data_IF_354710708163
#
_entry.id   IF_354710708163
#
_cell.length_a   1.000
_cell.length_b   1.000
_cell.length_c   1.000
_cell.angle_alpha   90.00
_cell.angle_beta   90.00
_cell.angle_gamma   90.00
#
_symmetry.space_group_name_H-M   'P 1'
#
loop_
_entity.id
_entity.type
_entity.pdbx_description
1 polymer ?
#
# COMPACT_ATOMS: atom_id res chain seq x y z
N UNK A 1 -6.09 7.76 -7.39
CA UNK A 1 -5.61 6.16 -6.75
C UNK A 1 -4.89 6.54 -5.93
N UNK A 2 -3.69 7.01 -5.79
CA UNK A 2 -2.46 7.60 -5.05
C UNK A 2 -2.93 8.04 -3.52
N UNK A 3 -3.72 9.06 -3.68
CA UNK A 3 -4.34 9.67 -2.62
C UNK A 3 -4.92 9.07 -1.19
N UNK A 4 -5.59 8.07 -1.89
CA UNK A 4 -6.48 7.23 -0.73
C UNK A 4 -5.80 6.10 -0.76
N UNK A 5 -4.14 5.63 -0.95
CA UNK A 5 -3.37 4.46 -0.58
C UNK A 5 -2.66 5.64 0.64
N UNK A 6 -2.35 6.85 0.05
CA UNK A 6 -1.40 6.91 1.31
C UNK A 6 -2.57 7.52 2.57
N UNK A 7 -3.95 8.47 2.38
CA UNK A 7 -4.58 8.07 3.33
C UNK A 7 -4.74 6.56 4.25
N UNK A 8 -4.64 5.30 3.57
CA UNK A 8 -5.20 4.20 4.39
C UNK A 8 -3.92 4.01 4.67
N UNK A 9 -2.81 4.03 4.47
CA UNK A 9 -1.26 4.00 4.79
C UNK A 9 -1.30 4.39 6.31
N UNK A 10 -1.55 6.10 6.03
CA UNK A 10 -1.27 6.78 7.22
C UNK A 10 -2.30 6.12 8.78
N UNK A 11 -3.76 6.05 7.82
CA UNK A 11 -4.25 4.89 9.46
C UNK A 11 -4.21 3.98 10.06
N UNK A 12 -3.17 3.18 8.97
CA UNK A 12 -2.64 1.96 9.80
C UNK A 12 -1.09 2.21 10.24
N UNK A 13 -0.38 3.06 9.42
CA UNK A 13 1.01 3.43 10.01
C UNK A 13 1.06 4.49 11.31
N UNK A 14 -0.46 5.29 11.40
CA UNK A 14 0.29 6.00 12.03
C UNK A 14 0.99 7.73 11.94
N UNK A 15 1.27 7.43 10.53
CA UNK A 15 2.48 8.75 10.00
C UNK A 15 1.33 9.57 9.02
N UNK A 16 1.29 10.67 9.26
CA UNK A 16 0.71 11.84 8.24
C UNK A 16 0.87 11.59 6.95
N UNK A 17 -0.05 12.25 6.66
CA UNK A 17 -0.02 11.52 4.66
C UNK A 17 1.14 12.82 4.15
N UNK A 18 1.12 14.05 4.80
CA UNK A 18 2.23 14.91 3.84
C UNK A 18 3.62 14.22 4.36
N UNK A 19 4.00 13.49 5.35
CA UNK A 19 5.50 12.96 5.21
C UNK A 19 5.63 11.18 4.23
N UNK A 20 4.70 11.20 3.71
CA UNK A 20 4.43 9.84 2.59
C UNK A 20 4.62 10.45 1.11
N UNK A 21 5.49 9.71 0.81
CA UNK A 21 6.42 9.79 -0.38
C UNK A 21 5.89 8.98 -1.25
N UNK A 22 6.23 8.41 -2.82
CA UNK A 22 6.03 7.12 -3.58
C UNK A 22 7.12 6.36 -3.12
N UNK A 23 8.65 6.75 -2.62
CA UNK A 23 9.48 6.05 -2.32
C UNK A 23 9.88 5.46 -0.67
N UNK A 24 8.67 6.09 -0.29
CA UNK A 24 8.26 5.87 1.25
C UNK A 24 8.42 4.21 1.38
N UNK A 25 9.25 4.00 2.37
CA UNK A 25 9.12 2.41 2.83
C UNK A 25 8.22 1.58 3.27
N UNK A 26 7.76 1.37 3.01
CA UNK A 26 6.58 0.45 4.57
C UNK A 26 7.13 -0.20 5.32
N UNK A 27 7.86 -0.99 5.48
CA UNK A 27 8.56 -1.45 6.60
C UNK A 27 9.73 -0.91 6.97
N UNK A 28 10.64 -0.20 6.01
CA UNK A 28 11.74 0.36 6.57
C UNK A 28 11.56 1.74 7.47
N UNK A 29 10.35 2.76 6.61
CA UNK A 29 10.63 4.21 7.20
C UNK A 29 9.04 3.92 7.51
N UNK A 30 7.69 3.09 7.48
CA UNK A 30 6.78 3.37 8.17
C UNK A 30 6.91 2.10 9.56
N UNK A 31 7.88 1.64 9.44
CA UNK A 31 7.77 0.25 10.46
C UNK A 31 6.56 -0.73 10.35
N UNK A 32 5.89 -0.87 9.26
CA UNK A 32 5.10 -2.07 9.16
C UNK A 32 5.07 -2.87 9.15
N UNK A 33 4.36 -4.06 9.72
CA UNK A 33 4.75 -5.40 10.31
C UNK A 33 4.27 -5.97 8.59
N UNK A 34 4.47 -7.14 8.41
CA UNK A 34 3.65 -8.11 7.63
C UNK A 34 1.72 -7.97 7.75
N UNK A 35 1.66 -8.14 9.33
CA UNK A 35 0.45 -8.06 9.45
C UNK A 35 -0.42 -6.88 9.08
N UNK A 36 0.52 -5.25 9.23
CA UNK A 36 0.16 -4.17 8.95
C UNK A 36 0.06 -4.02 7.61
N UNK A 37 0.73 -4.62 6.95
CA UNK A 37 0.89 -4.94 4.71
C UNK A 37 -0.43 -5.55 4.80
N UNK A 38 -1.27 -7.01 5.15
CA UNK A 38 -2.03 -7.46 5.07
C UNK A 38 -3.23 -6.34 5.35
N UNK A 39 -3.32 -5.67 6.66
CA UNK A 39 -4.57 -4.63 6.63
C UNK A 39 -4.33 -3.74 5.39
N UNK A 40 -3.33 -3.38 4.89
CA UNK A 40 -3.58 -2.97 3.96
C UNK A 40 -3.98 -2.86 2.65
N UNK A 41 -3.60 -3.97 2.44
CA UNK A 41 -3.81 -4.85 0.87
C UNK A 41 -5.41 -4.46 1.13
N UNK A 42 -6.08 -5.38 2.58
CA UNK A 42 -7.50 -5.26 2.12
C UNK A 42 -8.14 -4.33 2.11
N UNK A 43 -7.72 -3.03 2.78
CA UNK A 43 -8.24 -1.75 2.81
C UNK A 43 -8.19 -1.36 1.11
N UNK A 44 -7.09 -1.78 0.57
CA UNK A 44 -6.94 -0.63 -0.67
C UNK A 44 -8.00 -1.67 -1.56
N UNK A 45 -8.13 -3.21 -1.68
CA UNK A 45 -8.80 -3.71 -2.16
C UNK A 45 -10.12 -3.44 -1.91
N UNK A 46 -10.87 -3.50 -1.00
CA UNK A 46 -11.84 -3.15 -0.88
C UNK A 46 -12.12 -1.28 -1.26
N UNK A 47 -11.64 -0.62 -1.06
CA UNK A 47 -11.62 0.71 -1.58
C UNK A 47 -11.94 1.01 -2.61
N UNK A 48 -10.85 0.34 -3.99
CA UNK A 48 -10.87 0.34 -5.11
C UNK A 48 -11.83 -0.84 -6.08
N UNK A 49 -12.24 -1.80 -5.19
CA UNK A 49 -12.85 -3.18 -5.73
C UNK A 49 -11.70 -4.00 -7.02
N UNK A 50 -10.21 -3.93 -6.27
CA UNK A 50 -9.24 -4.14 -7.08
C UNK A 50 -9.25 -5.52 -6.41
N UNK A 51 -7.64 -6.80 -6.85
CA UNK A 51 -7.11 -7.72 -6.03
C UNK A 51 -5.74 -7.67 -6.09
N UNK A 52 -5.09 -7.81 -5.09
CA UNK A 52 -3.60 -8.33 -5.01
C UNK A 52 -3.39 -9.69 -4.98
N UNK A 53 -2.85 -10.60 -5.93
CA UNK A 53 -2.23 -11.87 -5.40
C UNK A 53 -1.40 -11.75 -4.17
N UNK A 54 -1.88 -13.15 -3.45
CA UNK A 54 -0.98 -12.97 -2.13
C UNK A 54 0.72 -13.21 -2.79
N UNK A 55 0.90 -13.94 -3.91
CA UNK A 55 2.08 -14.30 -4.39
C UNK A 55 3.39 -12.88 -4.90
N UNK A 56 2.24 -11.92 -4.78
CA UNK A 56 2.82 -10.16 -4.95
C UNK A 56 3.60 -9.44 -4.25
N UNK A 57 3.04 -10.09 -2.74
CA UNK A 57 3.24 -9.23 -1.20
C UNK A 57 4.42 -8.96 -1.45
N UNK A 58 5.15 -9.70 -1.48
CA UNK A 58 6.93 -9.54 -1.53
C UNK A 58 7.32 -8.17 -2.38
N UNK A 59 6.85 -7.92 -3.28
CA UNK A 59 7.16 -6.64 -4.40
C UNK A 59 6.75 -5.48 -3.66
N UNK A 60 5.58 -5.55 -2.76
CA UNK A 60 5.26 -4.42 -1.96
C UNK A 60 6.52 -3.45 -1.13
N UNK A 61 7.06 -2.84 -1.47
CA UNK A 61 8.41 -2.00 -0.88
C UNK A 61 8.39 -0.82 -0.27
N UNK A 62 7.84 -0.33 -1.15
CA UNK A 62 7.06 0.99 -1.52
C UNK A 62 5.54 1.44 -1.67
N UNK A 63 5.42 2.71 -1.61
CA UNK A 63 4.33 3.41 -1.98
C UNK A 63 4.00 3.33 -3.59
N UNK A 64 4.53 3.60 -4.17
CA UNK A 64 5.21 3.51 -5.46
C UNK A 64 4.50 1.80 -6.21
N UNK A 65 4.98 0.90 -5.40
CA UNK A 65 4.89 -0.80 -5.71
C UNK A 65 3.79 -1.14 -4.95
N UNK A 66 2.87 -0.88 -4.43
CA UNK A 66 1.16 -0.69 -4.09
C UNK A 66 0.57 -0.16 -5.65
N UNK A 67 0.99 0.96 -6.02
CA UNK A 67 0.33 1.53 -7.18
C UNK A 67 0.58 0.57 -8.40
N UNK A 68 1.61 0.35 -8.20
CA UNK A 68 2.22 -0.51 -9.72
C UNK A 68 1.56 -1.80 -9.98
N UNK A 69 1.48 -2.88 -8.54
CA UNK A 69 1.28 -3.83 -8.46
C UNK A 69 -0.10 -3.66 -8.85
N UNK A 70 -1.38 -3.03 -8.04
CA UNK A 70 -2.86 -2.66 -8.53
C UNK A 70 -2.68 -2.29 -9.89
N UNK A 71 -2.08 -1.60 -10.70
CA UNK A 71 -2.07 -1.63 -12.21
C UNK A 71 -2.12 -2.45 -13.30
N UNK A 72 -0.54 -3.45 -12.79
CA UNK A 72 -0.46 -4.28 -13.29
C UNK A 72 -1.66 -6.08 -13.39
N UNK A 73 -2.32 -5.88 -11.52
CA UNK A 73 -3.26 -7.43 -11.65
C UNK A 73 -4.81 -6.86 -12.28
N UNK A 74 -4.58 -5.53 -12.70
CA UNK A 74 -6.25 -5.03 -12.65
C UNK A 74 -6.68 -4.51 -13.76
N UNK A 75 -5.76 -4.63 -14.65
CA UNK A 75 -5.25 -3.61 -15.88
C UNK A 75 -6.00 -2.30 -16.24
N UNK A 76 -5.47 -1.35 -14.89
CA UNK A 76 -5.86 -0.16 -14.56
C UNK A 76 -4.75 1.46 -15.32
#
# INVERSE_FOLDING_TARGET
>A
MEEKIREILSEVSGVPIAELQDDTRLAGDLGMSSFDLADTVVSVEEAYGVKIPDERFHELETVADIVRVIREENAL
#
